data_IF_320034999873
#
_entry.id   IF_320034999873
#
_cell.length_a   1.000
_cell.length_b   1.000
_cell.length_c   1.000
_cell.angle_alpha   90.00
_cell.angle_beta   90.00
_cell.angle_gamma   90.00
#
_symmetry.space_group_name_H-M   'P 1'
#
loop_
_entity.id
_entity.type
_entity.pdbx_description
1 polymer ?
#
# COMPACT_ATOMS: atom_id res chain seq x y z
N UNK A 1 -39.53 -112.05 -35.51
CA UNK A 1 -38.41 -112.49 -34.18
C UNK A 1 -37.50 -111.97 -34.47
N UNK A 2 -37.37 -110.82 -33.18
CA UNK A 2 -37.36 -110.16 -32.03
C UNK A 2 -37.92 -108.85 -31.81
N UNK A 3 -38.90 -108.67 -31.42
CA UNK A 3 -39.09 -108.22 -30.02
C UNK A 3 -38.07 -107.98 -28.98
N UNK A 4 -37.47 -106.75 -28.46
CA UNK A 4 -37.91 -106.44 -27.16
C UNK A 4 -37.67 -105.32 -26.80
N UNK A 5 -38.92 -104.72 -26.00
CA UNK A 5 -39.03 -103.48 -25.11
C UNK A 5 -37.60 -102.51 -25.33
N UNK A 6 -38.76 -100.87 -25.54
CA UNK A 6 -38.91 -99.80 -25.12
C UNK A 6 -39.09 -99.98 -23.54
N UNK A 7 -38.56 -99.74 -22.40
CA UNK A 7 -38.64 -99.11 -21.10
C UNK A 7 -38.23 -98.02 -20.55
N UNK A 8 -38.75 -96.86 -20.52
CA UNK A 8 -38.84 -95.95 -19.40
C UNK A 8 -37.81 -95.15 -18.38
N UNK A 9 -38.06 -94.57 -18.20
CA UNK A 9 -37.91 -93.43 -16.83
C UNK A 9 -36.28 -92.92 -16.66
N UNK A 10 -36.19 -91.31 -16.95
CA UNK A 10 -35.43 -90.96 -15.93
C UNK A 10 -34.50 -90.17 -16.00
N UNK A 11 -34.08 -88.81 -16.18
CA UNK A 11 -33.48 -88.27 -14.97
C UNK A 11 -33.85 -86.63 -15.28
N UNK A 12 -34.78 -85.88 -14.56
CA UNK A 12 -34.30 -84.40 -14.77
C UNK A 12 -33.67 -84.01 -13.85
N UNK A 13 -32.48 -83.40 -14.62
CA UNK A 13 -31.52 -83.04 -14.31
C UNK A 13 -31.72 -81.32 -14.28
N UNK A 14 -32.12 -80.83 -12.78
CA UNK A 14 -32.91 -79.69 -12.19
C UNK A 14 -32.07 -78.32 -13.53
N UNK A 15 -32.40 -77.35 -14.02
CA UNK A 15 -32.55 -75.76 -14.58
C UNK A 15 -32.78 -75.27 -12.94
N UNK A 16 -31.28 -75.35 -11.97
CA UNK A 16 -31.15 -74.62 -10.82
C UNK A 16 -31.08 -73.12 -11.93
N UNK A 17 -32.33 -72.78 -12.39
CA UNK A 17 -32.78 -70.97 -12.37
C UNK A 17 -32.43 -70.78 -10.82
N UNK A 18 -31.52 -70.35 -10.38
CA UNK A 18 -31.44 -69.32 -9.30
C UNK A 18 -31.57 -68.24 -9.30
N UNK A 19 -33.16 -67.67 -9.55
CA UNK A 19 -33.45 -66.42 -9.44
C UNK A 19 -33.10 -66.38 -7.97
N UNK A 20 -32.31 -65.22 -8.07
CA UNK A 20 -31.55 -64.24 -7.22
C UNK A 20 -32.19 -63.25 -7.41
N UNK A 21 -33.86 -63.10 -7.29
CA UNK A 21 -34.39 -62.35 -7.03
C UNK A 21 -34.25 -61.28 -5.44
N UNK A 22 -33.08 -60.79 -5.21
CA UNK A 22 -32.72 -60.31 -4.33
C UNK A 22 -32.75 -58.98 -4.64
N UNK A 23 -33.82 -58.41 -4.59
CA UNK A 23 -34.22 -56.84 -3.99
C UNK A 23 -33.47 -55.74 -5.14
N UNK A 24 -34.18 -55.66 -6.09
CA UNK A 24 -34.94 -54.45 -7.04
C UNK A 24 -34.45 -53.08 -5.88
N UNK A 25 -35.13 -53.21 -4.52
CA UNK A 25 -35.42 -52.31 -3.50
C UNK A 25 -34.14 -51.82 -2.81
N UNK A 26 -33.00 -52.66 -2.76
CA UNK A 26 -31.67 -52.57 -1.87
C UNK A 26 -30.66 -52.29 -2.78
N UNK A 27 -31.02 -52.44 -4.16
CA UNK A 27 -30.10 -51.31 -5.27
C UNK A 27 -30.23 -50.06 -5.28
N UNK A 28 -31.20 -49.54 -5.37
CA UNK A 28 -31.97 -48.26 -5.62
C UNK A 28 -32.14 -47.20 -3.93
N UNK A 29 -31.50 -47.65 -3.12
CA UNK A 29 -31.55 -47.67 -1.86
C UNK A 29 -29.69 -46.95 -1.79
N UNK A 30 -29.08 -48.51 -2.07
CA UNK A 30 -27.33 -48.02 -2.41
C UNK A 30 -27.04 -46.82 -3.10
N UNK A 31 -27.72 -46.68 -4.65
CA UNK A 31 -27.88 -45.87 -5.61
C UNK A 31 -27.97 -44.08 -5.20
N UNK A 32 -28.98 -44.04 -4.21
CA UNK A 32 -29.41 -43.19 -3.24
C UNK A 32 -28.33 -42.45 -2.34
N UNK A 33 -28.14 -43.32 -1.86
CA UNK A 33 -27.04 -42.83 -0.80
C UNK A 33 -25.70 -42.44 -1.26
N UNK A 34 -25.10 -43.00 -2.19
CA UNK A 34 -24.34 -43.37 -3.08
C UNK A 34 -24.31 -41.70 -4.01
N UNK A 35 -25.56 -41.27 -4.46
CA UNK A 35 -25.58 -39.84 -5.01
C UNK A 35 -25.69 -38.78 -4.01
N UNK A 36 -26.12 -38.90 -2.94
CA UNK A 36 -26.41 -38.17 -1.81
C UNK A 36 -24.58 -37.74 -0.64
N UNK A 37 -24.31 -38.99 -0.73
CA UNK A 37 -22.48 -38.84 -0.27
C UNK A 37 -21.90 -37.60 -1.62
N UNK A 38 -22.41 -38.29 -2.61
CA UNK A 38 -21.51 -37.20 -3.69
C UNK A 38 -21.84 -35.67 -4.12
N UNK A 39 -23.24 -35.82 -3.52
CA UNK A 39 -23.46 -34.36 -3.33
C UNK A 39 -23.08 -33.95 -2.28
N UNK A 40 -23.12 -34.25 -1.21
CA UNK A 40 -22.09 -34.16 0.07
C UNK A 40 -20.68 -33.50 -0.07
N UNK A 41 -20.08 -34.34 -0.91
CA UNK A 41 -18.38 -34.46 -0.76
C UNK A 41 -18.91 -32.80 -2.10
N UNK A 42 -19.24 -32.72 -2.97
CA UNK A 42 -19.52 -31.44 -4.14
C UNK A 42 -19.33 -30.34 -3.00
N UNK A 43 -20.79 -30.61 -2.30
CA UNK A 43 -21.04 -28.91 -1.53
C UNK A 43 -19.82 -28.61 -0.62
N UNK A 44 -19.41 -29.92 0.16
CA UNK A 44 -18.03 -29.59 1.09
C UNK A 44 -16.85 -28.47 0.21
N UNK A 45 -16.60 -29.13 -0.86
CA UNK A 45 -15.24 -28.82 -1.87
C UNK A 45 -15.75 -27.56 -2.02
N UNK A 46 -17.25 -27.55 -2.58
CA UNK A 46 -17.90 -26.00 -2.87
C UNK A 46 -17.42 -24.80 -1.42
N UNK A 47 -17.43 -25.41 -0.31
CA UNK A 47 -17.26 -24.40 0.59
C UNK A 47 -16.25 -24.27 0.89
N UNK A 48 -15.53 -25.20 1.01
CA UNK A 48 -13.87 -24.69 1.13
C UNK A 48 -13.08 -23.45 0.15
N UNK A 49 -13.69 -23.89 -1.26
CA UNK A 49 -13.04 -23.26 -1.91
C UNK A 49 -13.63 -21.97 -1.90
N UNK A 50 -15.01 -21.61 -1.29
CA UNK A 50 -15.08 -19.89 -0.97
C UNK A 50 -14.54 -20.18 0.28
N UNK A 51 -14.54 -20.04 1.34
CA UNK A 51 -13.47 -20.08 2.53
C UNK A 51 -11.89 -19.48 2.21
N UNK A 52 -11.27 -20.19 0.56
CA UNK A 52 -10.22 -20.09 0.24
C UNK A 52 -10.26 -19.00 -0.26
N UNK A 53 -11.38 -18.33 -0.95
CA UNK A 53 -11.38 -17.34 -1.93
C UNK A 53 -11.26 -16.14 -0.74
N UNK A 54 -11.95 -16.20 0.32
CA UNK A 54 -12.41 -15.08 1.59
C UNK A 54 -11.48 -14.60 1.98
N UNK A 55 -10.32 -16.21 2.84
CA UNK A 55 -9.25 -15.56 2.80
C UNK A 55 -8.28 -14.90 2.34
N UNK A 56 -7.78 -14.93 1.19
CA UNK A 56 -7.33 -14.71 0.23
C UNK A 56 -7.63 -13.24 0.30
N UNK A 57 -9.06 -12.94 0.01
CA UNK A 57 -9.92 -11.35 -0.15
C UNK A 57 -9.22 -10.77 1.06
N UNK A 58 -9.51 -11.45 2.10
CA UNK A 58 -9.26 -10.67 3.36
C UNK A 58 -7.63 -10.34 3.88
N UNK A 59 -7.01 -11.39 3.58
CA UNK A 59 -5.50 -11.10 3.73
C UNK A 59 -4.66 -9.95 2.45
N UNK A 60 -5.46 -10.23 1.21
CA UNK A 60 -5.28 -8.84 0.55
C UNK A 60 -5.63 -7.31 1.18
N UNK A 61 -6.38 -7.19 1.37
CA UNK A 61 -7.16 -5.81 1.99
C UNK A 61 -6.34 -5.41 3.17
N UNK A 62 -6.15 -6.77 4.15
CA UNK A 62 -5.26 -5.98 5.45
C UNK A 62 -3.95 -5.94 4.72
N UNK A 63 -3.23 -6.37 3.76
CA UNK A 63 -2.13 -5.79 3.43
C UNK A 63 -1.94 -4.48 2.92
N UNK A 64 -3.06 -4.24 1.75
CA UNK A 64 -3.28 -3.38 1.54
C UNK A 64 -3.53 -2.12 2.83
N UNK A 65 -4.51 -1.76 3.49
CA UNK A 65 -4.44 -1.30 4.64
C UNK A 65 -3.50 -0.94 4.94
N UNK A 66 -2.42 -1.96 5.70
CA UNK A 66 -1.05 -1.92 6.05
C UNK A 66 0.11 -1.15 4.92
N UNK A 67 -0.17 -0.97 4.56
CA UNK A 67 0.77 -0.72 2.40
C UNK A 67 -0.11 1.40 2.91
N UNK A 68 -1.64 1.40 3.06
CA UNK A 68 -1.41 2.83 3.16
C UNK A 68 -1.67 3.69 4.66
N UNK A 69 -1.45 2.76 5.05
CA UNK A 69 -1.37 3.20 6.68
C UNK A 69 0.63 3.59 6.84
N UNK A 70 1.44 2.80 6.05
CA UNK A 70 2.71 2.65 6.69
C UNK A 70 3.21 3.84 5.34
N UNK A 71 2.09 4.09 4.22
CA UNK A 71 2.96 5.14 3.62
C UNK A 71 2.05 6.75 4.75
N UNK A 72 0.78 6.61 5.38
CA UNK A 72 0.33 7.52 6.00
C UNK A 72 1.54 8.28 7.05
N UNK A 73 1.93 6.97 7.42
CA UNK A 73 3.06 7.28 8.94
C UNK A 73 4.42 7.49 8.55
N UNK A 74 4.65 7.12 7.16
CA UNK A 74 5.88 7.78 6.84
C UNK A 74 5.86 9.07 6.02
N UNK A 75 4.96 9.43 5.61
CA UNK A 75 4.59 11.29 5.70
C UNK A 75 4.45 11.93 6.84
N UNK A 76 3.51 11.44 7.23
CA UNK A 76 4.10 12.40 8.55
C UNK A 76 5.05 11.92 9.47
N UNK A 77 5.92 11.39 9.12
CA UNK A 77 7.25 11.58 10.08
C UNK A 77 8.33 12.81 8.67
N UNK A 78 7.82 12.45 7.75
CA UNK A 78 8.34 13.39 6.89
C UNK A 78 8.44 14.81 7.25
N UNK A 79 7.16 15.11 7.32
CA UNK A 79 6.40 16.52 7.87
C UNK A 79 7.12 16.78 9.36
N UNK A 80 6.92 16.43 10.61
CA UNK A 80 7.62 16.68 11.55
C UNK A 80 8.98 16.67 11.17
N UNK A 81 9.74 16.01 10.63
CA UNK A 81 11.29 15.67 10.39
C UNK A 81 11.65 17.35 9.77
N UNK A 82 10.86 17.69 8.94
CA UNK A 82 10.93 18.83 8.35
C UNK A 82 10.21 20.15 8.99
N UNK A 83 9.38 19.82 9.69
CA UNK A 83 9.30 21.39 10.72
C UNK A 83 10.34 21.40 11.76
N UNK A 84 10.55 20.35 12.24
CA UNK A 84 12.07 20.44 12.88
C UNK A 84 12.92 21.06 12.39
N UNK A 85 13.42 20.35 11.35
CA UNK A 85 14.77 21.42 10.69
C UNK A 85 14.51 22.73 10.61
N UNK A 86 13.26 23.39 10.04
CA UNK A 86 12.75 24.75 9.39
C UNK A 86 12.87 25.03 11.57
N UNK A 87 11.86 24.86 11.97
CA UNK A 87 12.34 25.42 13.68
C UNK A 87 14.18 25.36 13.89
N UNK A 88 14.87 24.01 14.01
CA UNK A 88 16.10 24.19 14.19
C UNK A 88 17.04 25.42 13.39
N UNK A 89 16.59 26.04 11.84
CA UNK A 89 17.32 26.59 11.16
C UNK A 89 16.92 28.30 11.63
N UNK A 90 15.65 28.42 11.78
CA UNK A 90 14.87 29.66 12.59
C UNK A 90 15.35 29.91 13.86
N UNK A 91 16.26 29.11 14.51
CA UNK A 91 16.43 29.23 15.86
C UNK A 91 18.17 29.86 15.90
N UNK A 92 18.78 28.57 15.10
CA UNK A 92 20.24 29.14 15.04
C UNK A 92 20.26 30.46 13.88
N UNK A 93 19.34 31.34 13.11
CA UNK A 93 19.42 32.46 12.51
C UNK A 93 18.62 33.49 13.61
N UNK A 94 17.95 32.88 14.09
CA UNK A 94 17.72 34.28 15.37
C UNK A 94 19.01 34.37 15.96
N UNK A 95 19.76 33.01 16.89
CA UNK A 95 21.30 33.44 17.71
C UNK A 95 21.85 34.24 16.68
N UNK A 96 22.26 33.68 15.52
CA UNK A 96 23.10 34.45 14.94
C UNK A 96 23.04 36.13 14.71
N UNK A 97 21.23 36.08 14.59
CA UNK A 97 21.23 37.65 14.54
C UNK A 97 21.45 38.79 15.82
N UNK A 98 20.88 37.97 16.61
CA UNK A 98 21.53 38.42 17.71
C UNK A 98 22.92 38.52 18.50
N UNK A 99 23.79 37.75 17.97
CA UNK A 99 25.17 37.88 18.21
C UNK A 99 25.61 38.88 17.25
N UNK A 100 24.96 38.54 16.25
CA UNK A 100 25.37 40.12 15.11
C UNK A 100 25.57 41.56 15.75
N UNK A 101 23.79 41.84 16.36
CA UNK A 101 23.58 42.80 16.72
C UNK A 101 24.33 43.79 18.27
N UNK A 102 25.07 42.21 18.88
CA UNK A 102 25.44 42.12 20.07
C UNK A 102 26.62 42.71 20.28
N UNK A 103 27.27 42.43 18.90
CA UNK A 103 28.77 42.35 18.51
C UNK A 103 28.85 43.72 18.04
N UNK A 104 27.97 44.21 17.34
CA UNK A 104 27.91 45.80 16.79
C UNK A 104 27.84 46.49 17.68
N UNK A 105 26.70 46.45 18.40
CA UNK A 105 26.31 47.57 19.81
C UNK A 105 27.84 47.32 20.72
N UNK A 106 27.98 46.70 20.90
CA UNK A 106 29.86 46.56 21.60
C UNK A 106 30.39 47.22 20.63
N UNK A 107 31.18 47.21 19.50
CA UNK A 107 32.39 47.99 18.62
C UNK A 107 31.73 49.18 18.54
N UNK A 108 30.61 49.30 18.03
CA UNK A 108 29.80 51.08 18.20
C UNK A 108 30.37 51.55 19.52
N UNK A 109 30.34 51.07 20.76
CA UNK A 109 30.15 51.88 22.20
C UNK A 109 32.15 51.63 22.12
N UNK A 110 32.58 50.54 22.06
CA UNK A 110 34.15 50.55 22.11
C UNK A 110 34.41 51.97 21.35
N UNK A 111 34.01 52.07 19.95
CA UNK A 111 34.64 53.24 18.89
C UNK A 111 34.35 54.45 19.49
N UNK A 112 32.91 54.69 20.18
CA UNK A 112 32.49 56.29 20.95
C UNK A 112 32.98 56.16 22.10
N UNK A 113 33.50 55.57 22.44
CA UNK A 113 34.27 55.68 24.09
C UNK A 113 35.72 55.63 23.69
N UNK A 114 36.71 55.19 22.93
CA UNK A 114 37.69 55.97 22.00
C UNK A 114 38.12 56.95 21.63
N UNK A 115 36.78 57.22 20.89
CA UNK A 115 36.67 58.59 20.43
C UNK A 115 36.58 59.89 21.40
N UNK A 116 35.62 59.58 22.23
CA UNK A 116 35.79 60.79 23.11
C UNK A 116 36.71 60.43 23.88
N UNK A 117 37.96 59.93 24.36
CA UNK A 117 38.87 59.91 25.01
C UNK A 117 39.85 60.69 23.80
N UNK A 118 40.00 60.39 22.83
CA UNK A 118 41.01 61.06 21.42
C UNK A 118 40.53 62.62 21.74
N UNK A 119 39.46 63.02 21.62
CA UNK A 119 39.04 64.32 21.19
C UNK A 119 38.74 64.82 22.65
N UNK A 120 39.04 64.64 23.34
CA UNK A 120 39.07 65.31 24.82
C UNK A 120 40.76 65.62 24.80
N UNK A 121 41.72 65.25 23.57
CA UNK A 121 42.85 65.78 23.82
C UNK A 121 43.30 66.52 22.01
N UNK A 122 42.80 66.85 21.50
CA UNK A 122 42.95 66.97 20.15
C UNK A 122 41.98 67.58 19.32
N UNK A 123 42.31 68.76 18.16
CA UNK A 123 41.13 69.95 17.83
C UNK A 123 39.48 68.80 16.94
N UNK A 124 38.68 69.32 17.19
CA UNK A 124 37.64 68.79 16.94
C UNK A 124 36.95 68.22 15.42
N UNK A 125 37.31 68.76 14.65
CA UNK A 125 37.14 68.86 13.05
C UNK A 125 37.48 67.31 12.45
N UNK A 126 38.59 67.07 12.28
CA UNK A 126 38.90 66.07 11.42
C UNK A 126 38.63 64.42 11.88
N UNK A 127 38.66 64.76 14.03
CA UNK A 127 37.92 63.16 13.87
C UNK A 127 36.61 63.43 14.33
N UNK A 128 35.99 64.44 14.05
CA UNK A 128 34.32 64.14 13.79
C UNK A 128 33.96 63.29 12.61
N UNK A 129 34.87 63.58 11.80
CA UNK A 129 34.92 63.04 10.02
C UNK A 129 34.87 61.55 10.59
N UNK A 130 36.25 61.07 10.90
CA UNK A 130 36.85 60.15 10.87
C UNK A 130 35.38 59.27 11.64
N UNK A 131 35.68 59.64 12.82
CA UNK A 131 34.32 59.20 13.32
C UNK A 131 33.16 58.37 13.04
N UNK A 132 32.29 59.21 11.72
CA UNK A 132 31.02 59.60 11.34
C UNK A 132 31.43 58.33 10.25
N UNK A 133 32.95 58.36 9.97
CA UNK A 133 32.82 57.31 8.70
C UNK A 133 33.17 56.05 9.25
N UNK A 134 33.71 55.91 10.20
CA UNK A 134 33.94 54.07 11.25
C UNK A 134 32.49 53.53 11.12
N UNK A 135 31.84 54.57 11.75
CA UNK A 135 30.53 54.19 12.18
C UNK A 135 29.52 53.76 11.17
N UNK A 136 29.80 55.16 10.24
CA UNK A 136 29.14 54.52 9.04
C UNK A 136 29.31 52.94 8.26
N UNK A 137 31.07 52.70 7.79
CA UNK A 137 31.44 51.31 7.45
C UNK A 137 30.96 49.90 8.37
N UNK A 138 30.68 50.54 9.77
CA UNK A 138 30.10 49.26 10.74
C UNK A 138 28.93 49.19 10.69
N UNK A 139 28.57 50.18 10.28
CA UNK A 139 26.49 50.17 10.49
C UNK A 139 26.13 49.06 8.93
N UNK A 140 27.09 49.80 7.99
CA UNK A 140 26.88 49.28 6.32
C UNK A 140 27.05 47.63 6.32
N UNK A 141 28.57 47.33 7.07
CA UNK A 141 28.83 45.90 7.38
C UNK A 141 28.13 44.94 7.44
N UNK A 142 26.86 45.70 8.79
CA UNK A 142 26.18 45.11 9.91
C UNK A 142 24.93 44.51 8.90
N UNK A 143 24.86 45.74 8.12
CA UNK A 143 23.36 45.74 7.42
C UNK A 143 23.25 44.08 6.13
N UNK A 144 24.61 44.78 5.68
CA UNK A 144 24.64 43.76 4.58
C UNK A 144 24.89 42.14 5.34
N UNK A 145 25.61 41.86 6.34
CA UNK A 145 25.70 40.67 7.28
C UNK A 145 24.07 40.01 7.67
N UNK A 146 23.28 40.85 8.23
CA UNK A 146 22.02 40.61 8.34
C UNK A 146 21.22 40.46 7.62
N UNK A 147 21.06 41.26 6.14
CA UNK A 147 20.39 40.51 4.73
C UNK A 147 21.06 39.57 4.41
N UNK A 148 22.23 38.62 4.44
CA UNK A 148 22.68 37.42 3.79
C UNK A 148 21.77 36.73 4.88
N UNK A 149 22.23 37.06 5.87
CA UNK A 149 22.33 35.87 7.00
C UNK A 149 20.30 35.36 6.62
N UNK A 150 19.19 36.58 6.33
CA UNK A 150 17.98 36.40 6.22
C UNK A 150 17.83 35.62 5.02
N UNK A 151 18.61 36.04 3.94
CA UNK A 151 18.31 35.94 2.75
C UNK A 151 18.15 34.30 2.37
N UNK A 152 19.69 33.98 3.07
CA UNK A 152 19.92 32.60 2.94
C UNK A 152 19.20 31.61 3.59
N UNK A 153 18.32 32.02 4.33
CA UNK A 153 17.53 31.32 5.53
C UNK A 153 16.09 31.11 4.75
N UNK A 154 15.81 31.92 4.10
CA UNK A 154 14.07 32.61 3.66
C UNK A 154 14.90 31.35 2.11
N UNK A 155 15.95 31.73 1.77
CA UNK A 155 16.04 30.39 0.91
C UNK A 155 16.40 28.87 1.00
N UNK A 156 16.82 28.77 2.07
CA UNK A 156 16.66 27.66 3.16
C UNK A 156 15.27 26.56 2.78
N UNK A 157 14.74 28.10 3.62
CA UNK A 157 13.46 26.87 4.14
C UNK A 157 12.62 27.11 2.98
N UNK A 158 12.34 28.07 1.90
CA UNK A 158 11.66 27.39 0.95
C UNK A 158 11.79 26.39 0.13
N UNK A 159 13.80 25.84 -0.14
CA UNK A 159 14.02 24.36 -0.77
C UNK A 159 13.62 23.85 0.09
N UNK A 160 13.71 23.73 1.75
CA UNK A 160 13.17 22.72 2.09
C UNK A 160 11.74 21.99 2.02
N UNK A 161 10.96 23.23 2.38
CA UNK A 161 9.26 23.30 1.72
C UNK A 161 9.36 22.53 0.75
N UNK A 162 9.64 23.11 -0.57
CA UNK A 162 9.36 22.86 -1.76
C UNK A 162 9.72 21.28 -2.20
N UNK A 163 11.28 20.79 -1.86
CA UNK A 163 11.91 20.00 -1.70
C UNK A 163 10.81 18.28 -1.02
N UNK A 164 9.78 18.69 0.25
CA UNK A 164 8.91 18.21 1.22
C UNK A 164 7.74 17.67 0.42
N UNK A 165 7.46 19.23 -0.15
CA UNK A 165 6.17 19.09 -1.12
C UNK A 165 6.00 17.98 -2.25
N UNK A 166 7.10 18.28 -3.04
CA UNK A 166 7.70 17.23 -4.19
C UNK A 166 7.85 16.16 -3.70
N UNK A 167 8.24 15.28 -2.26
CA UNK A 167 8.49 13.98 -2.05
C UNK A 167 6.76 13.91 -1.91
N UNK A 168 6.37 14.53 -1.19
CA UNK A 168 4.95 14.00 -0.81
C UNK A 168 4.05 13.57 -2.29
N UNK A 169 4.26 14.75 -2.88
CA UNK A 169 3.54 14.36 -3.95
C UNK A 169 3.87 13.48 -4.75
N UNK A 170 4.70 13.05 -4.80
CA UNK A 170 5.73 12.12 -6.06
C UNK A 170 5.14 10.56 -4.83
N UNK A 171 5.18 10.58 -3.54
CA UNK A 171 4.49 9.68 -2.85
C UNK A 171 3.05 9.00 -2.75
N UNK A 172 2.31 10.09 -2.88
CA UNK A 172 1.06 9.78 -3.13
C UNK A 172 0.29 9.53 -4.20
N UNK A 173 1.61 10.34 -5.39
CA UNK A 173 0.85 9.27 -6.75
C UNK A 173 0.94 7.81 -6.75
N UNK A 174 2.60 7.65 -6.57
CA UNK A 174 3.09 6.33 -6.98
C UNK A 174 2.25 5.50 -6.11
N UNK A 175 1.59 5.91 -4.51
CA UNK A 175 0.23 4.64 -4.13
C UNK A 175 -0.95 4.61 -4.80
N UNK A 176 -1.51 5.94 -5.65
CA UNK A 176 -2.71 5.57 -6.17
C UNK A 176 -1.84 4.86 -7.51
N UNK A 177 -1.25 4.84 -8.24
CA UNK A 177 -0.63 4.07 -9.15
C UNK A 177 -0.98 2.86 -9.05
N UNK A 178 -0.60 2.37 -7.78
CA UNK A 178 -0.15 1.08 -6.89
C UNK A 178 -1.62 0.82 -7.30
N UNK A 179 -2.46 1.02 -5.90
CA UNK A 179 -3.90 0.84 -5.96
C UNK A 179 -4.47 0.89 -7.75
N UNK A 180 -4.84 1.66 -8.21
CA UNK A 180 -5.27 1.47 -9.62
C UNK A 180 -4.83 0.02 -10.40
N UNK A 181 -3.33 0.01 -10.38
CA UNK A 181 -2.95 -1.49 -10.96
C UNK A 181 -3.48 -2.43 -10.10
N UNK A 182 -3.35 -2.65 -8.78
CA UNK A 182 -4.08 -3.92 -8.19
C UNK A 182 -5.62 -3.76 -8.83
N UNK A 183 -6.43 -2.58 -8.54
CA UNK A 183 -8.16 -2.58 -8.82
C UNK A 183 -7.72 -3.40 -10.22
N UNK A 184 -7.39 -3.03 -11.13
CA UNK A 184 -7.05 -3.61 -12.37
C UNK A 184 -7.09 -4.93 -12.80
N UNK A 185 -5.86 -5.49 -11.75
CA UNK A 185 -5.47 -6.67 -12.20
C UNK A 185 -6.76 -7.51 -11.34
N UNK A 186 -7.23 -7.27 -10.04
CA UNK A 186 -7.85 -7.96 -9.24
C UNK A 186 -9.63 -8.17 -10.49
N UNK A 187 -10.05 -7.10 -11.39
CA UNK A 187 -11.08 -6.91 -12.28
C UNK A 187 -10.54 -7.72 -13.38
N UNK A 188 -9.31 -8.01 -13.87
CA UNK A 188 -9.24 -8.76 -15.21
C UNK A 188 -9.24 -10.39 -14.62
N UNK A 189 -8.84 -10.71 -13.42
CA UNK A 189 -8.69 -11.61 -12.71
C UNK A 189 -9.91 -12.42 -12.22
N UNK A 190 -11.14 -11.55 -12.12
CA UNK A 190 -12.43 -11.75 -11.81
C UNK A 190 -12.86 -12.25 -13.37
N UNK A 191 -13.23 -10.85 -14.07
CA UNK A 191 -13.98 -11.27 -15.49
C UNK A 191 -13.32 -12.47 -16.30
N UNK A 192 -11.90 -12.87 -16.30
CA UNK A 192 -11.08 -14.25 -16.92
C UNK A 192 -11.92 -15.38 -16.06
N UNK A 193 -12.52 -15.18 -14.45
CA UNK A 193 -12.71 -16.50 -13.98
C UNK A 193 -14.42 -16.50 -14.09
N UNK A 194 -15.28 -15.57 -14.70
CA UNK A 194 -16.42 -15.44 -14.83
C UNK A 194 -16.59 -15.88 -15.82
N UNK A 195 -15.61 -15.79 -17.28
CA UNK A 195 -15.98 -16.25 -18.34
C UNK A 195 -15.51 -17.68 -18.58
N UNK A 196 -14.82 -18.01 -18.10
CA UNK A 196 -14.25 -19.68 -17.48
C UNK A 196 -15.47 -20.34 -17.30
N UNK A 197 -16.37 -19.67 -16.15
CA UNK A 197 -17.28 -20.26 -15.24
C UNK A 197 -18.80 -20.16 -16.45
N UNK A 198 -18.79 -19.29 -17.31
CA UNK A 198 -19.63 -19.32 -18.37
C UNK A 198 -19.29 -20.17 -19.65
N UNK A 199 -17.78 -20.65 -19.70
CA UNK A 199 -17.49 -21.66 -21.23
C UNK A 199 -17.76 -22.79 -20.45
N UNK A 200 -17.42 -22.96 -19.11
CA UNK A 200 -17.92 -24.40 -18.55
C UNK A 200 -19.54 -24.83 -18.48
N UNK A 201 -20.04 -23.66 -18.32
CA UNK A 201 -21.61 -23.90 -18.09
C UNK A 201 -22.19 -24.20 -19.12
N UNK A 202 -21.81 -23.58 -20.37
CA UNK A 202 -21.90 -23.91 -21.88
C UNK A 202 -21.86 -25.39 -22.42
N UNK A 203 -20.92 -26.21 -22.10
CA UNK A 203 -21.02 -27.19 -22.34
C UNK A 203 -21.19 -28.08 -21.94
N UNK A 204 -21.38 -27.96 -20.40
CA UNK A 204 -22.42 -28.63 -19.13
C UNK A 204 -24.23 -29.05 -20.19
N UNK A 205 -24.46 -27.70 -20.34
CA UNK A 205 -25.95 -27.61 -21.02
C UNK A 205 -26.09 -28.56 -22.21
N UNK A 206 -24.85 -28.67 -23.54
CA UNK A 206 -24.77 -29.36 -24.50
C UNK A 206 -25.14 -30.97 -24.37
N UNK A 207 -24.34 -31.49 -23.44
CA UNK A 207 -24.55 -32.68 -22.49
C UNK A 207 -25.52 -33.22 -22.67
N UNK A 208 -26.17 -32.47 -21.75
CA UNK A 208 -27.50 -32.35 -21.13
C UNK A 208 -28.91 -32.40 -22.09
N UNK A 209 -28.58 -32.02 -23.44
CA UNK A 209 -30.20 -31.71 -24.51
C UNK A 209 -29.19 -33.60 -25.36
N UNK A 210 -28.13 -33.61 -25.44
CA UNK A 210 -27.58 -34.79 -26.38
C UNK A 210 -27.96 -36.07 -25.86
N UNK A 211 -28.34 -35.99 -24.26
CA UNK A 211 -28.47 -36.73 -23.10
C UNK A 211 -30.38 -37.16 -23.10
N UNK A 212 -31.10 -35.95 -23.69
CA UNK A 212 -32.11 -36.72 -23.67
C UNK A 212 -32.61 -36.56 -25.07
N UNK A 213 -31.96 -36.77 -25.94
CA UNK A 213 -32.21 -36.82 -27.53
C UNK A 213 -32.14 -38.57 -28.10
N UNK A 214 -31.12 -39.39 -27.11
CA UNK A 214 -30.46 -40.51 -26.93
C UNK A 214 -31.65 -41.35 -26.25
N UNK A 215 -32.85 -40.98 -25.90
CA UNK A 215 -33.89 -41.30 -25.35
C UNK A 215 -35.32 -41.30 -25.76
#
# INVERSE_FOLDING_TARGET
MQAWKTVNSGFSIFSRSSSSSISSSIAVVVVVVVVVVVVVVAVVIVVVVVVCVVVVVVVYVVVVVAAVVYVVVYALVVVVVVEVVVVAVVVVVVVVVVVVVVVVVVVVLVVVVVVVVVVSKWQGVVVAVVVVVVVVVVVVIVVIAVVVVVVTVVVVVIVTVVVVVVVVVVVVVVVVVVVVVVVVVTVVVVVVVVETARHVGEKYKDHGVRAKQSF
#
